data_IF_336660027598
#
_entry.id   IF_336660027598
#
_cell.length_a   1.000
_cell.length_b   1.000
_cell.length_c   1.000
_cell.angle_alpha   90.00
_cell.angle_beta   90.00
_cell.angle_gamma   90.00
#
_symmetry.space_group_name_H-M   'P 1'
#
loop_
_entity.id
_entity.type
_entity.pdbx_description
1 polymer ?
#
# COMPACT_ATOMS: atom_id res chain seq x y z
N UNK A 1 9.45 -5.91 -1.29
CA UNK A 1 8.95 -7.62 -2.13
C UNK A 1 9.27 -7.21 -3.38
N UNK A 2 10.05 -8.56 -3.93
CA UNK A 2 9.79 -8.41 -5.35
C UNK A 2 8.41 -8.76 -6.26
N UNK A 3 8.59 -8.39 -7.54
CA UNK A 3 7.22 -8.53 -8.45
C UNK A 3 6.82 -10.35 -7.45
N UNK A 4 7.48 -11.33 -7.85
CA UNK A 4 7.17 -12.31 -8.06
C UNK A 4 6.78 -13.11 -6.68
N UNK A 5 7.64 -12.58 -5.42
CA UNK A 5 7.02 -12.60 -4.13
C UNK A 5 5.88 -11.83 -4.18
N UNK A 6 5.03 -11.03 -4.22
CA UNK A 6 4.04 -10.20 -4.36
C UNK A 6 2.52 -11.29 -5.65
N UNK A 7 3.38 -11.23 -6.13
CA UNK A 7 2.46 -12.76 -7.50
C UNK A 7 2.50 -13.95 -6.38
N UNK A 8 2.99 -14.47 -5.54
CA UNK A 8 2.49 -15.43 -4.49
C UNK A 8 2.15 -15.33 -3.96
N UNK A 9 2.27 -14.29 -2.81
CA UNK A 9 1.09 -14.14 -1.80
C UNK A 9 -0.28 -13.92 -1.92
N UNK A 10 -0.29 -13.25 -3.50
CA UNK A 10 -1.39 -12.92 -4.18
C UNK A 10 -2.13 -14.26 -4.28
N UNK A 11 -1.69 -14.82 -5.27
CA UNK A 11 -2.26 -15.98 -5.83
C UNK A 11 -2.56 -17.09 -4.74
N UNK A 12 -1.90 -17.04 -3.88
CA UNK A 12 -2.14 -17.81 -2.19
C UNK A 12 -3.17 -17.33 -1.25
N UNK A 13 -3.36 -15.87 -1.26
CA UNK A 13 -4.20 -15.36 -0.69
C UNK A 13 -5.50 -15.69 -1.23
N UNK A 14 -5.81 -15.76 -3.07
CA UNK A 14 -6.84 -15.92 -3.73
C UNK A 14 -7.31 -17.31 -3.15
N UNK A 15 -6.22 -18.65 -2.83
CA UNK A 15 -6.49 -20.12 -2.86
C UNK A 15 -7.11 -19.96 -1.44
N UNK A 16 -6.40 -19.48 -0.39
CA UNK A 16 -6.76 -19.64 0.95
C UNK A 16 -8.51 -19.40 0.88
N UNK A 17 -8.57 -17.84 0.67
CA UNK A 17 -9.68 -17.19 1.05
C UNK A 17 -11.24 -17.45 0.04
N UNK A 18 -10.60 -18.22 -1.05
CA UNK A 18 -11.93 -18.52 -2.26
C UNK A 18 -12.01 -16.82 -2.36
N UNK A 19 -11.42 -16.11 -2.52
CA UNK A 19 -11.77 -14.41 -2.97
C UNK A 19 -10.91 -14.62 -4.68
N UNK A 20 -11.71 -13.82 -5.07
CA UNK A 20 -10.92 -13.27 -6.55
C UNK A 20 -10.18 -11.66 -6.60
N UNK A 21 -10.80 -10.92 -5.50
CA UNK A 21 -10.48 -9.49 -5.38
C UNK A 21 -10.19 -8.59 -3.83
N UNK A 22 -9.08 -8.09 -4.18
CA UNK A 22 -8.49 -7.76 -2.58
C UNK A 22 -8.17 -6.52 -2.90
N UNK A 23 -8.55 -5.53 -1.64
CA UNK A 23 -7.27 -4.25 -1.88
C UNK A 23 -5.86 -4.02 -1.38
N UNK A 24 -5.27 -3.24 -2.12
CA UNK A 24 -3.75 -3.75 -1.86
C UNK A 24 -3.37 -2.19 -1.58
N UNK A 25 -3.28 -1.60 0.07
CA UNK A 25 -3.03 -0.81 0.51
C UNK A 25 -2.10 -0.48 0.87
N UNK A 26 -0.79 -1.21 1.08
CA UNK A 26 0.30 -0.65 1.25
C UNK A 26 1.84 -0.32 0.15
N UNK A 27 2.59 -0.28 0.77
CA UNK A 27 3.99 -0.12 -0.38
C UNK A 27 3.98 -0.75 -1.46
N UNK A 28 3.63 -2.06 -1.27
CA UNK A 28 3.50 -3.17 -2.66
C UNK A 28 2.55 -2.56 -3.80
N UNK A 29 1.10 -1.50 -3.68
CA UNK A 29 0.91 -1.08 -4.27
C UNK A 29 1.32 -0.39 -5.58
N UNK A 30 2.96 -0.07 -5.10
CA UNK A 30 3.44 0.86 -6.45
C UNK A 30 3.97 -0.11 -7.11
N UNK A 31 3.66 -1.69 -7.38
CA UNK A 31 3.92 -2.57 -8.17
C UNK A 31 2.94 -2.55 -9.36
N UNK A 32 1.52 -1.74 -9.21
CA UNK A 32 0.64 -1.59 -10.33
C UNK A 32 1.22 -0.51 -11.35
N UNK A 33 2.61 0.61 -11.38
CA UNK A 33 2.75 1.32 -11.97
C UNK A 33 4.00 1.39 -12.04
N UNK A 34 5.10 0.68 -11.43
CA UNK A 34 6.35 0.98 -11.83
C UNK A 34 6.76 -0.96 -11.84
N UNK A 35 7.54 -1.27 -12.59
CA UNK A 35 8.06 -2.59 -12.86
C UNK A 35 9.15 -2.92 -12.25
N UNK A 36 10.12 -1.43 -12.05
CA UNK A 36 10.99 -1.47 -11.34
C UNK A 36 11.12 -0.69 -10.12
N UNK A 37 10.52 -1.20 -8.95
CA UNK A 37 9.85 -0.14 -8.10
C UNK A 37 11.15 0.06 -7.42
N UNK A 38 11.51 1.77 -6.52
CA UNK A 38 12.45 1.65 -5.31
C UNK A 38 13.09 0.43 -4.78
N UNK A 39 14.31 0.82 -3.86
CA UNK A 39 14.42 0.00 -2.70
C UNK A 39 13.66 -0.44 -1.40
N UNK A 40 12.90 0.69 -0.76
CA UNK A 40 12.17 0.61 -0.49
C UNK A 40 10.96 0.42 -0.49
N UNK A 41 10.89 0.38 -1.60
CA UNK A 41 9.23 -0.89 -2.06
C UNK A 41 9.73 -2.53 -1.84
N UNK A 42 11.23 -2.91 -2.20
CA UNK A 42 11.67 -4.27 -2.01
C UNK A 42 11.98 -4.57 -0.60
N UNK A 43 12.13 -3.63 0.03
CA UNK A 43 12.99 -4.21 1.70
C UNK A 43 11.77 -4.24 2.21
N UNK A 44 10.17 -3.92 2.01
CA UNK A 44 9.14 -4.50 2.54
C UNK A 44 9.11 -6.18 2.60
N UNK A 45 8.76 -6.58 3.62
CA UNK A 45 8.15 -7.76 3.22
C UNK A 45 6.63 -8.20 3.93
N UNK A 46 5.90 -7.22 4.12
CA UNK A 46 4.52 -7.00 4.00
C UNK A 46 3.57 -6.68 3.05
N UNK A 47 2.57 -7.43 2.66
CA UNK A 47 1.55 -7.73 2.10
C UNK A 47 0.35 -7.12 1.87
N UNK A 48 0.17 -5.75 2.73
CA UNK A 48 -0.86 -4.92 2.73
C UNK A 48 -2.26 -5.42 2.33
N UNK A 49 -2.97 -6.47 2.52
CA UNK A 49 -4.31 -6.69 1.77
C UNK A 49 -4.85 -7.36 2.70
N UNK A 50 -6.25 -6.61 1.96
CA UNK A 50 -7.81 -7.05 2.34
C UNK A 50 -8.43 -7.39 1.15
N UNK A 51 -9.80 -8.58 1.79
CA UNK A 51 -10.78 -9.27 0.94
C UNK A 51 -11.79 -8.29 0.47
N UNK A 52 -11.93 -7.95 -0.54
CA UNK A 52 -13.41 -6.79 -1.07
C UNK A 52 -14.69 -7.37 -0.68
N UNK A 53 -15.30 -8.51 -1.12
CA UNK A 53 -16.01 -9.17 -0.97
C UNK A 53 -16.71 -9.99 0.30
N UNK A 54 -15.52 -10.55 0.92
CA UNK A 54 -15.29 -11.36 2.12
C UNK A 54 -14.83 -10.85 3.23
N UNK A 55 -15.11 -9.93 3.66
CA UNK A 55 -14.48 -9.24 4.70
C UNK A 55 -14.39 -10.33 6.10
N UNK A 56 -15.14 -11.46 6.22
CA UNK A 56 -15.27 -12.15 7.24
C UNK A 56 -13.83 -13.13 7.43
N UNK A 57 -13.61 -13.41 5.72
CA UNK A 57 -12.02 -14.29 6.11
C UNK A 57 -10.97 -13.45 6.68
N UNK A 58 -11.17 -12.18 7.15
CA UNK A 58 -9.75 -11.59 7.60
C UNK A 58 -8.94 -12.34 8.51
N UNK A 59 -9.50 -13.14 9.86
CA UNK A 59 -8.77 -13.66 10.17
C UNK A 59 -8.45 -15.16 9.37
N UNK A 60 -8.95 -15.83 8.79
CA UNK A 60 -8.43 -17.23 8.33
C UNK A 60 -7.01 -16.31 7.32
N UNK A 61 -7.04 -15.42 7.02
CA UNK A 61 -5.97 -14.99 5.78
C UNK A 61 -4.69 -14.81 7.11
N UNK A 62 -4.85 -14.04 7.75
CA UNK A 62 -4.01 -13.76 9.06
C UNK A 62 -3.08 -15.07 9.26
N UNK A 63 -3.87 -16.29 10.21
CA UNK A 63 -3.52 -17.14 10.87
C UNK A 63 -3.07 -18.32 9.54
N UNK A 64 -3.51 -17.73 8.22
CA UNK A 64 -2.65 -18.78 7.46
C UNK A 64 -1.49 -17.91 6.43
N UNK A 65 -1.58 -16.64 6.53
CA UNK A 65 -0.33 -16.31 5.70
C UNK A 65 0.40 -14.77 6.13
N UNK A 66 -0.36 -14.58 7.85
CA UNK A 66 0.11 -13.40 8.54
C UNK A 66 1.58 -13.49 8.80
N UNK A 67 2.18 -13.00 9.66
CA UNK A 67 3.86 -12.60 10.22
C UNK A 67 3.52 -13.85 11.32
N UNK A 68 4.56 -14.83 11.34
CA UNK A 68 4.84 -16.12 12.17
C UNK A 68 3.67 -17.65 11.55
N UNK A 69 3.16 -16.81 10.56
CA UNK A 69 2.88 -18.18 10.09
C UNK A 69 3.63 -19.26 9.19
N UNK A 70 3.30 -20.52 9.15
CA UNK A 70 4.06 -21.65 8.29
C UNK A 70 4.48 -21.09 6.57
N UNK A 71 3.20 -20.30 6.03
CA UNK A 71 4.03 -19.42 4.82
C UNK A 71 4.85 -18.32 4.84
N UNK A 72 4.68 -17.61 5.88
CA UNK A 72 5.86 -16.63 6.33
C UNK A 72 7.38 -17.38 6.65
N UNK A 73 7.37 -18.51 7.63
CA UNK A 73 8.57 -18.79 7.38
C UNK A 73 8.88 -19.93 6.07
N UNK A 74 8.33 -19.91 5.47
CA UNK A 74 8.58 -21.08 4.10
C UNK A 74 9.24 -19.54 2.95
N UNK A 75 8.44 -18.42 3.08
CA UNK A 75 8.84 -17.79 2.10
C UNK A 75 9.19 -16.63 2.28
N UNK A 76 10.05 -15.79 4.03
CA UNK A 76 10.73 -14.96 3.74
C UNK A 76 9.54 -13.73 3.79
N UNK A 77 8.48 -13.99 3.20
CA UNK A 77 7.37 -12.61 3.52
C UNK A 77 6.06 -12.94 3.73
N UNK A 78 4.88 -11.83 4.19
CA UNK A 78 3.38 -12.12 4.69
C UNK A 78 2.88 -11.44 4.12
N UNK A 79 1.27 -11.61 4.36
CA UNK A 79 0.43 -10.97 4.35
C UNK A 79 -0.02 -10.30 5.80
N UNK A 80 -0.29 -8.70 5.23
CA UNK A 80 -0.89 -7.76 6.58
C UNK A 80 -2.07 -7.74 6.49
N UNK A 81 -3.03 -8.54 7.30
CA UNK A 81 -4.52 -7.85 6.97
C UNK A 81 -4.58 -6.40 7.18
N UNK A 82 -4.68 -5.57 6.71
CA UNK A 82 -5.20 -4.51 7.06
C UNK A 82 -6.51 -3.58 6.10
N UNK A 83 -7.24 -3.41 7.29
CA UNK A 83 -8.67 -2.92 6.68
C UNK A 83 -8.36 -1.23 5.95
N UNK A 84 -9.06 -0.44 5.02
CA UNK A 84 -8.79 0.38 4.36
C UNK A 84 -9.27 1.46 5.37
N UNK A 85 -9.97 1.20 6.37
CA UNK A 85 -10.68 2.05 7.29
C UNK A 85 -9.33 2.77 8.37
N UNK A 86 -8.62 1.48 8.77
CA UNK A 86 -6.71 2.12 9.31
C UNK A 86 -6.24 3.35 8.66
N UNK A 87 -6.45 3.21 7.29
CA UNK A 87 -5.33 4.06 6.38
C UNK A 87 -5.54 5.61 6.17
N UNK A 88 -5.67 6.57 6.97
CA UNK A 88 -6.08 7.82 6.37
C UNK A 88 -6.20 8.30 4.68
N UNK A 89 -7.10 7.62 4.47
CA UNK A 89 -7.51 8.03 2.41
C UNK A 89 -7.69 9.10 2.50
N UNK A 90 -7.84 10.13 1.59
CA UNK A 90 -8.25 11.32 0.64
C UNK A 90 -9.61 10.69 0.42
N UNK A 91 -11.05 11.91 0.31
CA UNK A 91 -12.11 11.23 -0.35
C UNK A 91 -12.22 10.90 -1.25
N UNK A 92 -12.82 9.96 -2.09
CA UNK A 92 -13.07 9.31 -3.50
C UNK A 92 -11.60 8.76 -3.40
N UNK A 93 -10.76 7.90 -2.42
CA UNK A 93 -10.26 7.39 -3.42
C UNK A 93 -9.96 5.68 -3.82
N UNK A 94 -11.07 5.21 -3.53
CA UNK A 94 -11.96 3.79 -4.07
C UNK A 94 -11.93 3.94 -5.86
N UNK A 95 -12.52 5.40 -6.23
CA UNK A 95 -12.09 5.66 -7.99
C UNK A 95 -11.15 5.33 -8.67
N UNK A 96 -10.32 5.79 -7.80
CA UNK A 96 -8.86 5.77 -8.27
C UNK A 96 -8.02 4.58 -8.42
N UNK A 97 -8.19 3.58 -7.61
CA UNK A 97 -7.68 2.11 -7.76
C UNK A 97 -7.45 1.70 -8.99
N UNK A 98 -6.22 1.21 -8.93
CA UNK A 98 -5.15 0.29 -10.27
C UNK A 98 -5.40 -1.10 -9.97
N UNK A 99 -5.76 -1.85 -10.91
CA UNK A 99 -6.05 -3.04 -10.90
C UNK A 99 -4.55 -3.95 -11.23
N UNK A 100 -4.01 -4.67 -10.26
CA UNK A 100 -3.02 -5.56 -10.79
C UNK A 100 -3.62 -7.17 -11.11
N UNK A 101 -3.11 -7.53 -12.16
CA UNK A 101 -3.72 -9.11 -12.21
C UNK A 101 -2.98 -10.17 -11.96
N UNK A 102 -2.80 -11.30 -11.37
CA UNK A 102 -2.30 -12.17 -10.95
C UNK A 102 -3.28 -13.30 -11.22
N UNK A 103 -3.24 -14.17 -12.34
CA UNK A 103 -4.09 -14.91 -12.61
C UNK A 103 -4.89 -15.11 -12.09
N UNK A 104 -6.22 -15.60 -11.78
CA UNK A 104 -7.77 -15.04 -11.21
C UNK A 104 -7.98 -14.10 -10.36
N UNK A 105 -6.37 -13.67 -9.38
CA UNK A 105 -6.76 -13.03 -8.51
C UNK A 105 -6.84 -11.57 -8.72
N UNK A 106 -7.08 -10.69 -8.59
CA UNK A 106 -6.72 -9.07 -9.33
C UNK A 106 -6.93 -8.52 -7.35
N UNK A 107 -5.71 -7.55 -7.66
CA UNK A 107 -5.45 -6.80 -6.49
C UNK A 107 -5.96 -5.02 -6.77
N UNK A 108 -6.59 -5.08 -6.29
CA UNK A 108 -7.64 -2.89 -6.09
C UNK A 108 -5.70 -2.76 -5.54
N UNK A 109 -4.91 -1.99 -5.85
CA UNK A 109 -4.07 -1.20 -5.81
C UNK A 109 -4.42 0.21 -5.32
N UNK A 110 -3.67 0.67 -4.22
CA UNK A 110 -4.09 2.17 -3.72
C UNK A 110 -3.74 2.97 -5.25
N UNK A 111 -3.60 4.32 -5.58
CA UNK A 111 -3.13 5.10 -6.18
C UNK A 111 -2.03 5.85 -5.78
N UNK A 112 -0.83 5.73 -6.45
CA UNK A 112 0.08 6.44 -6.12
C UNK A 112 0.19 7.39 -4.84
N UNK A 113 -0.39 8.69 -5.35
CA UNK A 113 -1.30 9.54 -4.62
C UNK A 113 -1.50 9.94 -3.35
N UNK A 114 -2.70 8.88 -3.17
CA UNK A 114 -3.28 8.45 -1.89
C UNK A 114 -2.13 7.56 -0.86
N UNK A 115 -1.71 7.29 -1.84
CA UNK A 115 -0.59 6.15 -1.05
C UNK A 115 0.42 7.32 -0.30
N UNK A 116 1.07 8.02 -1.03
CA UNK A 116 1.56 8.90 -0.64
C UNK A 116 1.37 9.26 0.81
N UNK A 117 0.02 10.09 0.68
CA UNK A 117 -1.35 10.66 1.91
C UNK A 117 -1.09 9.76 3.29
N UNK A 118 -1.50 8.51 2.57
CA UNK A 118 -1.67 7.38 4.13
C UNK A 118 0.42 7.07 4.68
N UNK A 119 0.83 7.41 4.04
CA UNK A 119 2.51 7.03 4.50
C UNK A 119 2.57 8.74 4.97
N UNK A 120 2.19 9.71 4.71
CA UNK A 120 2.21 10.74 5.34
C UNK A 120 1.09 10.68 6.67
N UNK A 121 0.47 10.39 6.49
CA UNK A 121 -0.41 10.37 7.75
C UNK A 121 0.17 9.58 8.77
N UNK A 122 0.61 8.11 8.62
CA UNK A 122 1.38 7.30 9.56
C UNK A 122 3.01 8.27 10.03
N UNK A 123 3.85 8.43 9.20
CA UNK A 123 4.81 9.00 9.38
C UNK A 123 6.19 8.98 10.37
N UNK A 124 6.24 7.53 10.32
CA UNK A 124 7.47 6.86 10.32
C UNK A 124 8.70 7.44 9.79
N UNK A 125 10.14 7.02 9.83
CA UNK A 125 11.19 7.51 9.28
C UNK A 125 11.14 6.39 8.01
N UNK A 126 10.63 5.80 7.84
CA UNK A 126 10.74 4.65 6.61
C UNK A 126 9.09 4.83 5.54
N UNK A 127 8.52 5.04 6.47
CA UNK A 127 7.10 6.09 5.36
C UNK A 127 7.82 7.14 4.59
N UNK A 128 8.53 8.22 5.27
CA UNK A 128 8.64 9.58 4.61
C UNK A 128 10.12 9.10 3.65
N UNK A 129 10.91 8.20 3.90
CA UNK A 129 11.85 7.78 3.34
C UNK A 129 11.29 6.92 1.55
N UNK A 130 10.33 6.72 1.95
CA UNK A 130 9.66 5.55 0.70
C UNK A 130 8.75 6.78 0.02
N UNK A 131 8.52 8.12 0.71
CA UNK A 131 7.43 8.76 0.00
C UNK A 131 8.40 10.13 -0.80
N UNK A 132 9.87 10.21 0.07
CA UNK A 132 11.18 10.43 -0.97
C UNK A 132 11.45 10.04 -2.17
N UNK A 133 11.86 8.61 -2.12
CA UNK A 133 12.08 7.65 -3.03
C UNK A 133 10.88 7.54 -3.99
N UNK A 134 9.67 7.57 -3.83
CA UNK A 134 8.49 8.55 -4.92
C UNK A 134 8.98 8.69 -5.94
N UNK A 135 9.47 10.45 -4.96
CA UNK A 135 9.11 11.67 -5.46
C UNK A 135 10.84 11.71 -6.69
N UNK A 136 12.02 11.00 -6.22
CA UNK A 136 12.90 10.87 -6.51
C UNK A 136 12.81 10.21 -7.99
N UNK A 137 11.95 9.00 -7.60
CA UNK A 137 11.70 8.53 -8.81
C UNK A 137 10.89 8.89 -10.38
N UNK A 138 10.31 10.14 -9.86
CA UNK A 138 9.17 10.69 -10.41
C UNK A 138 7.83 9.84 -10.86
N UNK A 139 7.43 9.39 -9.50
CA UNK A 139 6.16 8.39 -9.44
C UNK A 139 5.54 9.12 -9.19
N UNK A 140 5.65 10.40 -8.37
CA UNK A 140 4.63 11.08 -7.78
C UNK A 140 4.83 12.79 -8.51
N UNK A 141 3.44 12.96 -8.57
CA UNK A 141 3.21 14.67 -8.74
C UNK A 141 2.95 15.36 -7.72
N UNK A 142 3.73 16.60 -7.26
CA UNK A 142 3.53 17.13 -5.81
C UNK A 142 2.38 17.71 -5.93
N UNK A 143 1.55 18.07 -7.32
CA UNK A 143 0.76 18.80 -7.16
C UNK A 143 -0.47 18.20 -6.74
N UNK A 144 -0.83 17.11 -7.45
CA UNK A 144 -1.61 15.99 -7.31
C UNK A 144 -1.49 15.43 -5.67
N UNK A 145 -0.38 15.56 -5.07
CA UNK A 145 -0.31 15.05 -3.39
C UNK A 145 -0.92 16.15 -2.87
N UNK A 146 -1.02 17.18 -3.30
CA UNK A 146 -1.01 18.22 -2.40
C UNK A 146 -2.49 18.87 -2.46
N UNK A 147 -2.92 18.12 -3.44
CA UNK A 147 -4.39 18.24 -3.53
C UNK A 147 -5.42 17.09 -3.07
N UNK A 148 -4.99 15.83 -3.20
CA UNK A 148 -5.38 14.68 -2.26
C UNK A 148 -5.19 14.86 -1.33
N UNK A 149 -4.34 15.74 0.02
CA UNK A 149 -4.15 16.18 1.18
C UNK A 149 -5.18 17.10 1.33
N UNK A 150 -5.57 18.23 0.56
CA UNK A 150 -6.85 18.89 0.61
C UNK A 150 -8.04 18.06 1.21
N UNK A 151 -8.21 16.99 0.36
CA UNK A 151 -9.21 16.17 0.24
C UNK A 151 -9.55 15.28 1.38
N UNK A 152 -8.75 15.44 2.49
CA UNK A 152 -8.83 15.06 3.94
C UNK A 152 -9.61 15.67 5.07
N UNK A 153 -10.07 14.71 5.66
CA UNK A 153 -11.68 15.28 5.93
C UNK A 153 -11.43 16.37 7.09
N UNK A 154 -10.15 15.87 7.95
CA UNK A 154 -9.53 17.04 9.19
C UNK A 154 -8.93 17.87 8.73
N UNK A 155 -9.32 18.79 9.14
CA UNK A 155 -8.16 20.09 9.09
C UNK A 155 -6.93 19.93 9.94
N UNK A 156 -6.76 19.40 11.28
CA UNK A 156 -5.71 18.79 11.92
C UNK A 156 -4.67 17.91 10.91
N UNK A 157 -5.14 17.01 10.39
CA UNK A 157 -4.61 15.59 10.02
C UNK A 157 -3.84 16.61 8.73
N UNK A 158 -4.46 17.29 7.75
CA UNK A 158 -3.87 18.37 6.52
C UNK A 158 -2.90 19.10 7.04
N UNK A 159 -2.51 20.16 8.17
CA UNK A 159 -1.51 20.72 8.38
C UNK A 159 -0.30 19.82 8.85
N UNK A 160 -0.99 19.20 9.60
CA UNK A 160 0.67 17.78 9.74
C UNK A 160 0.88 17.09 8.16
N UNK A 161 0.13 16.65 7.47
CA UNK A 161 0.71 16.35 6.54
C UNK A 161 1.02 16.95 4.88
N UNK A 162 1.18 18.51 5.39
CA UNK A 162 1.68 19.79 4.94
C UNK A 162 2.99 19.33 5.09
N UNK A 163 2.98 20.02 6.67
CA UNK A 163 4.24 19.55 7.41
C UNK A 163 5.18 18.35 7.01
N UNK A 164 5.08 17.74 7.08
CA UNK A 164 5.57 16.43 6.71
C UNK A 164 6.04 15.78 5.30
N UNK A 165 5.41 16.18 4.09
CA UNK A 165 5.32 16.13 3.25
C UNK A 165 6.47 17.53 2.63
N UNK A 166 6.62 18.74 3.53
CA UNK A 166 7.47 19.97 3.33
C UNK A 166 9.07 19.43 3.78
N UNK A 167 9.15 18.54 4.84
CA UNK A 167 9.99 17.84 5.32
C UNK A 167 10.89 16.83 4.51
N UNK A 168 10.06 15.83 3.75
CA UNK A 168 10.43 15.28 3.02
C UNK A 168 11.08 15.89 1.42
N UNK A 169 10.52 16.64 1.33
CA UNK A 169 10.88 18.03 -0.56
C UNK A 169 12.22 18.55 0.29
N UNK A 170 12.48 18.96 1.00
CA UNK A 170 13.82 19.57 1.70
C UNK A 170 14.83 18.79 1.85
N UNK A 171 14.39 17.62 2.61
CA UNK A 171 15.90 16.76 2.37
C UNK A 171 15.67 16.13 0.70
N UNK A 172 14.77 16.90 -0.06
CA UNK A 172 15.70 16.12 -1.46
C UNK A 172 16.35 17.22 -2.23
N UNK A 173 16.17 18.24 -1.36
CA UNK A 173 17.08 19.54 -2.32
C UNK A 173 16.18 20.27 -3.18
#
# INVERSE_FOLDING_TARGET
>A
MKRRELETALRTAGRVARETEFFLIGSQAVHAYCRRPPAEVLLSQECDLYPMNRPEIANLLDARLGRGSRFARRHGFYVDVVTPEIASLPTGWQSRLKPLRVGRTTAWCLEVHDLIVSKLAVGRLKDLEFVGALFQRRLANLKTVRHHIRQCSRHRDRARLRSRLQSVLDELG
#
